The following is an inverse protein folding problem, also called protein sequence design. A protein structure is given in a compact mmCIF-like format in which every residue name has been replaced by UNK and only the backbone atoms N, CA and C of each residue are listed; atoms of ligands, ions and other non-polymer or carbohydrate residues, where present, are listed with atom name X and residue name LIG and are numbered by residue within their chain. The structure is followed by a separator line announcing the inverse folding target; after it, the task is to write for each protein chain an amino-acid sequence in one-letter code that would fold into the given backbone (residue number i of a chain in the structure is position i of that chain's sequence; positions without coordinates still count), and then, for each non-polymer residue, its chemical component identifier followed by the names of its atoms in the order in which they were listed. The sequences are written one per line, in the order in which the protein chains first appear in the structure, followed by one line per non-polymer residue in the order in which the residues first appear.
data_IF_158980863027
#
_entry.id   IF_158980863027
#
_cell.length_a   1.000
_cell.length_b   1.000
_cell.length_c   1.000
_cell.angle_alpha   90.00
_cell.angle_beta   90.00
_cell.angle_gamma   90.00
#
_symmetry.space_group_name_H-M   'P 1'
#
loop_
_entity.id
_entity.type
_entity.pdbx_description
1 polymer ?
#
# COMPACT_ATOMS: atom_id res chain seq x y z
N UNK A 1 -1.17 9.92 -7.36
CA UNK A 1 -1.20 9.11 -8.25
C UNK A 1 -0.65 9.35 -9.87
N UNK A 2 0.14 8.33 -10.79
CA UNK A 2 1.04 9.08 -11.83
C UNK A 2 0.03 9.02 -12.83
N UNK A 3 1.00 8.72 -14.18
CA UNK A 3 0.15 8.55 -15.44
C UNK A 3 0.43 7.31 -16.45
N UNK A 4 1.28 6.58 -15.72
CA UNK A 4 1.41 5.09 -15.72
C UNK A 4 0.61 3.95 -14.84
N UNK A 5 -0.18 2.92 -15.24
CA UNK A 5 -1.04 2.27 -14.84
C UNK A 5 -0.30 1.09 -14.52
N UNK A 6 -0.19 0.34 -13.39
CA UNK A 6 0.03 -1.03 -13.15
C UNK A 6 -0.91 -1.91 -13.41
N UNK A 7 -1.24 -3.19 -13.58
CA UNK A 7 -1.74 -4.65 -13.67
C UNK A 7 -1.63 -4.77 -12.31
N UNK A 8 -2.77 -5.01 -11.50
CA UNK A 8 -2.93 -4.96 -10.28
C UNK A 8 -4.15 -6.55 -10.00
N UNK A 9 -3.44 -7.11 -9.07
CA UNK A 9 -4.54 -8.19 -8.80
C UNK A 9 -4.18 -8.51 -7.30
N UNK A 10 -5.49 -8.74 -6.32
CA UNK A 10 -5.93 -8.85 -5.06
C UNK A 10 -6.66 -10.07 -5.01
N UNK A 11 -5.86 -11.00 -3.92
CA UNK A 11 -6.77 -12.41 -3.35
C UNK A 11 -7.61 -11.81 -1.89
N UNK A 12 -8.49 -11.26 -2.04
CA UNK A 12 -9.85 -10.93 -1.08
C UNK A 12 -10.94 -10.97 -1.82
N UNK A 13 -12.18 -10.59 -0.68
CA UNK A 13 -13.27 -10.50 -1.30
C UNK A 13 -13.60 -9.69 -1.98
N UNK A 14 -14.82 -9.36 -2.63
CA UNK A 14 -15.52 -8.54 -4.06
C UNK A 14 -15.19 -6.83 -3.10
N UNK A 15 -15.15 -6.30 -1.86
CA UNK A 15 -15.59 -5.36 -1.03
C UNK A 15 -14.47 -4.89 -0.71
N UNK A 16 -13.28 -5.24 -1.46
CA UNK A 16 -11.54 -4.96 -1.67
C UNK A 16 -11.23 -4.49 -2.76
N UNK A 17 -11.11 -3.44 -3.20
CA UNK A 17 -10.76 -3.47 -4.58
C UNK A 17 -10.02 -2.41 -4.35
N UNK A 18 -8.24 -2.68 -5.37
CA UNK A 18 -6.94 -2.42 -5.87
C UNK A 18 -6.35 -1.73 -7.24
N UNK A 19 -6.01 -0.56 -6.87
CA UNK A 19 -5.45 -0.09 -8.05
C UNK A 19 -3.92 0.48 -7.80
N UNK A 20 -3.02 -0.37 -8.99
CA UNK A 20 -1.75 0.69 -8.56
C UNK A 20 -1.51 1.79 -9.67
N UNK A 21 -0.44 2.50 -9.53
CA UNK A 21 -0.15 3.59 -10.68
C UNK A 21 1.40 3.55 -10.04
N UNK A 22 2.59 4.08 -11.08
CA UNK A 22 3.26 4.41 -10.90
C UNK A 22 3.28 5.78 -9.78
N UNK A 23 4.25 6.10 -9.03
CA UNK A 23 4.04 7.24 -8.22
C UNK A 23 4.41 8.63 -9.50
N UNK A 24 3.77 9.93 -9.04
CA UNK A 24 3.87 10.74 -9.48
C UNK A 24 5.22 11.52 -9.13
N UNK A 25 5.98 11.73 -10.45
CA UNK A 25 6.84 12.88 -9.91
C UNK A 25 8.07 12.11 -9.42
N UNK A 26 8.13 11.17 -9.25
CA UNK A 26 9.35 10.60 -8.13
C UNK A 26 8.91 8.74 -8.35
N UNK A 27 10.12 8.00 -8.64
CA UNK A 27 10.23 6.64 -8.20
C UNK A 27 9.49 5.80 -6.98
N UNK A 28 8.62 4.43 -7.80
CA UNK A 28 7.65 3.55 -6.62
C UNK A 28 6.40 3.52 -7.33
N UNK A 29 5.54 2.79 -6.69
CA UNK A 29 4.71 2.83 -6.96
C UNK A 29 3.54 3.68 -6.11
N UNK A 30 2.26 3.77 -6.28
CA UNK A 30 1.10 4.32 -5.23
C UNK A 30 -0.10 3.71 -5.59
N UNK A 31 -0.07 2.87 -4.79
CA UNK A 31 -1.41 1.89 -4.47
C UNK A 31 -2.61 3.01 -4.28
N UNK A 32 -3.94 2.66 -5.20
CA UNK A 32 -5.22 3.11 -3.79
C UNK A 32 -6.27 1.83 -3.72
N UNK A 33 -6.40 2.22 -2.31
CA UNK A 33 -7.43 0.70 -1.61
C UNK A 33 -8.52 1.33 -1.41
N UNK A 34 -9.52 0.77 -1.75
CA UNK A 34 -11.11 1.17 -1.50
C UNK A 34 -11.92 -0.50 -0.44
N UNK A 35 -12.20 0.23 0.58
CA UNK A 35 -12.61 -0.95 1.16
C UNK A 35 -14.57 -0.17 1.65
N UNK A 36 -14.98 -0.95 0.59
CA UNK A 36 -16.48 -1.16 0.66
C UNK A 36 -17.55 -2.00 1.99
N UNK A 37 -16.55 -2.94 2.73
CA UNK A 37 -17.11 -3.11 4.14
C UNK A 37 -17.77 -2.69 4.41
N UNK A 38 -18.61 -2.84 5.72
CA UNK A 38 -19.05 -1.93 6.70
C UNK A 38 -18.72 -2.62 8.19
N UNK A 39 -17.98 -3.75 7.59
CA UNK A 39 -17.26 -4.80 9.46
C UNK A 39 -16.13 -4.60 8.70
N UNK A 40 -15.39 -5.63 7.95
CA UNK A 40 -14.40 -5.85 7.97
C UNK A 40 -12.93 -4.77 7.49
N UNK A 41 -12.26 -5.02 8.75
CA UNK A 41 -10.85 -4.46 8.23
C UNK A 41 -9.94 -5.58 7.78
N UNK A 42 -9.09 -5.41 6.60
CA UNK A 42 -8.63 -6.26 5.63
C UNK A 42 -7.34 -5.85 5.79
N UNK A 43 -6.20 -6.99 6.45
CA UNK A 43 -4.60 -7.23 6.80
C UNK A 43 -4.16 -7.33 5.27
N UNK A 44 -3.00 -6.88 4.43
CA UNK A 44 -3.04 -6.47 3.04
C UNK A 44 -1.42 -7.01 3.35
N UNK A 45 -0.94 -7.62 2.43
CA UNK A 45 0.35 -8.20 1.70
C UNK A 45 0.53 -7.72 0.35
N UNK A 46 1.66 -6.93 0.09
CA UNK A 46 1.92 -6.52 -1.24
C UNK A 46 3.32 -7.27 -1.64
N UNK A 47 2.79 -7.82 -2.99
CA UNK A 47 3.91 -8.29 -3.54
C UNK A 47 3.85 -8.39 -5.17
N UNK A 48 5.40 -8.12 -5.27
CA UNK A 48 5.58 -7.91 -6.92
C UNK A 48 5.77 -9.03 -7.71
N UNK A 49 4.99 -8.46 -8.65
CA UNK A 49 4.84 -10.76 -9.40
C UNK A 49 5.87 -10.76 -10.37
N UNK A 50 6.92 -9.85 -10.46
CA UNK A 50 8.02 -9.93 -11.41
C UNK A 50 9.06 -11.16 -10.60
N UNK A 51 8.84 -11.42 -9.38
CA UNK A 51 9.14 -12.34 -8.36
C UNK A 51 8.11 -13.26 -8.04
N UNK A 52 7.42 -13.96 -9.03
CA UNK A 52 6.62 -15.22 -9.14
C UNK A 52 7.26 -16.50 -10.27
N UNK A 53 8.41 -15.75 -11.23
CA UNK A 53 9.20 -16.15 -12.17
C UNK A 53 10.73 -17.03 -11.67
N UNK A 54 10.28 -17.52 -10.33
CA UNK A 54 11.30 -18.74 -9.87
C UNK A 54 10.81 -20.41 -9.23
N UNK A 55 9.37 -20.52 -9.50
CA UNK A 55 8.79 -22.36 -9.28
C UNK A 55 8.65 -22.93 -10.69
N UNK A 56 10.08 -23.13 -10.70
CA UNK A 56 10.21 -24.72 -11.46
C UNK A 56 10.18 -25.29 -10.68
N UNK A 57 9.26 -26.69 -10.62
CA UNK A 57 9.78 -28.24 -9.65
C UNK A 57 10.33 -28.58 -9.93
N UNK A 58 11.56 -28.28 -9.63
CA UNK A 58 12.22 -29.59 -9.58
C UNK A 58 13.08 -30.00 -7.81
N UNK A 59 12.62 -31.28 -7.86
CA UNK A 59 12.97 -32.08 -6.79
C UNK A 59 14.35 -31.69 -5.72
N UNK A 60 14.32 -31.31 -4.40
CA UNK A 60 15.09 -31.85 -3.05
C UNK A 60 15.38 -31.48 -1.86
N UNK A 61 14.76 -32.40 -1.52
CA UNK A 61 15.20 -32.78 0.25
C UNK A 61 15.31 -31.67 1.51
N UNK A 62 14.51 -31.45 2.05
CA UNK A 62 14.20 -30.34 3.30
C UNK A 62 15.42 -30.49 4.28
N UNK A 63 16.27 -29.54 4.28
CA UNK A 63 17.28 -29.29 5.44
C UNK A 63 16.42 -27.90 6.28
N UNK A 64 16.59 -27.88 7.28
CA UNK A 64 15.67 -27.23 8.39
C UNK A 64 16.79 -25.88 8.45
N UNK A 65 15.92 -24.98 8.32
CA UNK A 65 16.35 -24.12 7.93
C UNK A 65 15.26 -22.38 8.82
N UNK A 66 15.91 -21.90 9.76
CA UNK A 66 15.31 -21.07 10.64
C UNK A 66 14.66 -19.61 9.94
N UNK A 67 13.76 -19.05 10.78
CA UNK A 67 12.76 -18.13 11.35
C UNK A 67 13.00 -17.16 10.14
N UNK A 68 14.51 -16.44 10.14
CA UNK A 68 14.57 -15.65 8.82
C UNK A 68 14.54 -15.51 7.84
N UNK A 69 14.05 -17.18 7.00
CA UNK A 69 13.78 -16.82 5.52
C UNK A 69 12.09 -16.81 4.92
N UNK A 70 11.75 -16.57 6.41
CA UNK A 70 10.10 -16.40 5.87
C UNK A 70 9.71 -14.87 6.07
N UNK A 71 10.70 -14.27 6.51
CA UNK A 71 10.47 -12.74 7.15
C UNK A 71 10.83 -11.89 5.22
N UNK A 72 11.81 -12.36 4.93
CA UNK A 72 11.80 -12.08 3.32
C UNK A 72 11.42 -12.69 2.66
N UNK A 73 10.21 -13.72 2.52
CA UNK A 73 9.15 -13.88 1.35
C UNK A 73 8.06 -12.68 1.53
N UNK A 74 7.62 -12.62 2.58
CA UNK A 74 6.64 -11.60 3.04
C UNK A 74 6.96 -10.51 2.44
N UNK A 75 7.74 -9.93 1.98
CA UNK A 75 8.17 -8.62 1.46
C UNK A 75 9.06 -8.54 0.14
N UNK A 76 8.80 -9.28 -0.71
CA UNK A 76 10.03 -8.95 -2.13
C UNK A 76 10.10 -8.30 -2.70
N UNK A 77 8.93 -6.87 -2.07
CA UNK A 77 9.48 -5.52 -2.86
C UNK A 77 10.42 -4.95 -2.44
N UNK A 78 11.28 -5.13 -1.25
CA UNK A 78 12.15 -4.15 -0.88
C UNK A 78 13.02 -5.53 -1.03
N UNK A 79 14.06 -4.87 -2.24
CA UNK A 79 15.36 -6.20 -2.87
C UNK A 79 16.17 -6.17 -2.17
N UNK A 80 17.03 -7.36 -2.43
CA UNK A 80 18.02 -7.65 -1.47
C UNK A 80 19.75 -6.91 -1.24
N UNK A 81 19.07 -5.69 -1.88
CA UNK A 81 20.03 -4.70 -1.99
C UNK A 81 19.69 -3.33 -1.47
N UNK A 82 19.15 -3.60 -0.09
CA UNK A 82 18.36 -2.30 0.78
C UNK A 82 19.47 -2.18 1.54
N UNK A 83 20.74 -2.40 2.08
CA UNK A 83 21.16 -1.52 3.08
C UNK A 83 19.95 -0.87 4.34
N UNK A 84 20.06 -1.43 5.74
CA UNK A 84 19.17 -1.66 7.08
C UNK A 84 19.09 0.23 7.04
N UNK A 85 18.31 0.61 6.13
CA UNK A 85 17.81 2.85 6.23
C UNK A 85 16.31 1.72 6.58
N UNK A 86 15.79 2.15 7.12
CA UNK A 86 14.39 2.36 7.74
C UNK A 86 13.30 2.96 6.32
N UNK A 87 13.18 1.86 5.69
CA UNK A 87 11.86 1.99 4.54
C UNK A 87 10.69 2.40 5.16
N UNK A 88 10.19 3.74 5.13
CA UNK A 88 9.02 4.14 5.06
C UNK A 88 8.18 3.98 4.27
N UNK A 89 6.73 3.84 4.35
CA UNK A 89 5.70 4.19 3.37
C UNK A 89 4.88 5.24 3.96
N UNK A 90 4.23 6.49 3.02
CA UNK A 90 3.60 6.69 3.15
C UNK A 90 2.08 6.08 3.05
N UNK A 91 1.03 6.42 4.13
CA UNK A 91 -0.38 6.48 4.08
C UNK A 91 -0.77 7.32 3.99
N UNK A 92 -2.40 7.85 3.17
CA UNK A 92 -3.04 8.62 3.17
C UNK A 92 -4.49 8.28 3.62
N UNK A 93 -4.91 8.05 4.67
CA UNK A 93 -6.55 6.99 4.93
C UNK A 93 -7.49 8.56 5.27
N UNK A 94 -8.19 8.02 4.41
CA UNK A 94 -9.39 9.11 4.27
C UNK A 94 -10.76 7.96 4.75
N UNK A 95 -11.47 8.77 5.79
CA UNK A 95 -12.61 8.10 6.29
C UNK A 95 -13.64 9.19 6.82
N UNK A 96 -15.00 9.08 6.31
CA UNK A 96 -15.91 10.00 7.11
C UNK A 96 -15.88 10.27 8.48
N UNK A 97 -16.17 11.74 8.66
CA UNK A 97 -16.08 11.94 10.55
C UNK A 97 -17.22 10.88 10.94
N UNK A 98 -16.60 10.80 12.16
CA UNK A 98 -17.59 10.26 13.37
C UNK A 98 -18.42 8.88 12.92
N UNK A 99 -17.72 8.12 12.09
CA UNK A 99 -18.44 6.79 11.47
C UNK A 99 -19.50 6.56 10.83
N UNK A 100 -19.94 7.91 10.56
CA UNK A 100 -21.00 7.96 9.95
C UNK A 100 -21.13 8.20 8.17
N UNK A 101 -21.48 7.02 7.71
CA UNK A 101 -21.24 6.40 6.42
C UNK A 101 -21.73 8.19 5.10
N UNK A 102 -22.72 8.78 5.72
CA UNK A 102 -23.76 9.92 5.49
C UNK A 102 -22.35 11.48 5.43
N UNK A 103 -21.77 11.38 6.50
CA UNK A 103 -21.04 12.48 6.90
C UNK A 103 -20.68 13.00 5.74
N UNK A 104 -20.41 14.41 5.22
CA UNK A 104 -19.83 15.18 4.40
C UNK A 104 -18.58 15.94 4.71
N UNK A 105 -17.74 15.48 5.89
CA UNK A 105 -17.04 15.11 6.30
C UNK A 105 -15.71 14.51 6.20
N UNK A 106 -14.74 14.61 5.52
CA UNK A 106 -13.44 13.80 5.67
C UNK A 106 -12.56 13.78 6.17
N UNK A 107 -11.85 12.58 6.88
CA UNK A 107 -10.51 13.02 7.64
C UNK A 107 -9.59 12.40 7.16
N UNK A 108 -8.47 13.02 6.92
CA UNK A 108 -7.54 12.54 6.08
C UNK A 108 -6.25 11.86 7.63
N UNK A 109 -6.16 10.98 7.45
CA UNK A 109 -5.23 10.13 8.62
C UNK A 109 -5.97 10.87 10.10
N UNK A 110 -7.03 10.53 10.33
CA UNK A 110 -7.81 11.14 11.50
C UNK A 110 -7.84 12.81 11.84
N UNK A 111 -7.17 13.69 10.86
CA UNK A 111 -6.95 15.41 10.85
C UNK A 111 -8.45 15.65 9.57
N UNK A 112 -9.27 16.65 9.75
CA UNK A 112 -10.20 16.95 9.29
C UNK A 112 -9.66 17.63 8.00
N UNK A 113 -10.35 17.67 6.66
CA UNK A 113 -9.84 18.14 5.49
C UNK A 113 -10.77 19.19 5.85
N UNK A 114 -10.74 20.05 5.74
CA UNK A 114 -11.44 21.66 5.41
C UNK A 114 -10.68 22.92 4.82
N UNK A 115 -11.08 23.35 3.46
CA UNK A 115 -10.69 24.47 3.13
C UNK A 115 -10.28 25.63 3.96
N UNK A 116 -9.68 26.54 3.75
CA UNK A 116 -9.09 28.05 4.14
C UNK A 116 -10.50 28.48 3.81
N UNK A 117 -10.67 29.89 4.52
CA UNK A 117 -11.76 30.61 4.45
C UNK A 117 -11.71 31.43 2.91
N UNK A 118 -10.38 31.71 2.57
CA UNK A 118 -10.04 32.26 0.96
C UNK A 118 -10.29 30.84 0.11
N UNK A 119 -10.52 29.71 0.46
CA UNK A 119 -11.07 28.41 -0.46
C UNK A 119 -9.80 27.77 -1.01
N UNK A 120 -8.25 28.04 -0.30
CA UNK A 120 -7.39 27.49 -0.14
C UNK A 120 -7.49 25.65 -0.13
N UNK A 121 -6.85 24.94 -0.98
CA UNK A 121 -6.56 23.30 -0.23
C UNK A 121 -5.49 22.93 0.44
N UNK A 122 -6.01 22.62 1.30
CA UNK A 122 -5.16 21.92 2.95
C UNK A 122 -3.94 21.34 2.30
N UNK A 123 -3.13 21.56 2.73
CA UNK A 123 -2.11 20.52 2.44
C UNK A 123 -2.23 19.07 3.24
N UNK A 124 -2.06 18.14 2.46
CA UNK A 124 -2.09 16.64 2.52
C UNK A 124 -1.12 16.15 3.08
N UNK A 125 -1.00 16.10 4.40
CA UNK A 125 -0.04 15.35 5.28
C UNK A 125 0.22 13.68 4.88
N UNK A 126 1.14 12.97 4.59
CA UNK A 126 1.21 11.77 5.03
C UNK A 126 1.64 11.14 6.48
N UNK A 127 0.62 9.71 6.63
CA UNK A 127 1.42 9.10 7.72
C UNK A 127 2.81 8.19 6.99
N UNK A 128 3.57 8.73 7.94
CA UNK A 128 4.96 7.72 7.60
C UNK A 128 4.98 6.24 8.63
N UNK A 129 5.10 5.44 8.00
CA UNK A 129 4.72 3.65 8.67
C UNK A 129 5.87 3.30 8.13
N UNK A 130 6.61 2.37 8.87
CA UNK A 130 7.60 1.55 8.89
C UNK A 130 7.08 0.84 7.86
N UNK A 131 7.69 0.63 6.83
CA UNK A 131 7.29 -0.05 5.73
C UNK A 131 7.25 -1.63 5.90
N UNK A 132 7.68 -2.38 6.97
CA UNK A 132 7.98 -3.24 7.46
C UNK A 132 6.23 -4.07 8.70
N UNK A 133 5.93 -2.80 9.15
CA UNK A 133 4.25 -2.79 9.90
C UNK A 133 3.47 -3.83 8.38
N UNK A 134 2.78 -4.37 9.19
CA UNK A 134 1.32 -4.60 8.52
C UNK A 134 0.32 -3.56 7.99
N UNK A 135 -0.13 -3.69 7.55
CA UNK A 135 -1.21 -3.11 6.24
C UNK A 135 -2.23 -3.35 6.81
N UNK A 136 -3.15 -2.77 7.79
CA UNK A 136 -4.49 -2.91 7.89
C UNK A 136 -5.62 -1.57 6.41
N UNK A 137 -6.89 -1.65 6.47
CA UNK A 137 -7.71 -1.10 5.38
C UNK A 137 -8.92 -1.25 6.54
N UNK A 138 -9.46 0.15 7.26
CA UNK A 138 -10.40 0.12 7.73
C UNK A 138 -11.68 -0.23 7.09
N UNK A 139 -12.73 -0.41 7.57
CA UNK A 139 -14.00 -0.74 6.84
C UNK A 139 -14.09 0.75 6.69
N UNK A 140 -15.34 0.79 5.18
CA UNK A 140 -15.80 1.87 4.53
C UNK A 140 -14.40 2.80 4.72
N UNK A 141 -13.58 2.64 4.06
CA UNK A 141 -12.25 3.72 3.96
C UNK A 141 -11.33 3.70 2.50
N UNK A 142 -10.84 4.66 2.19
CA UNK A 142 -10.00 4.96 0.80
C UNK A 142 -8.73 5.58 1.59
N UNK A 143 -7.68 4.45 0.88
CA UNK A 143 -6.24 4.73 1.30
C UNK A 143 -5.37 4.76 -0.24
N UNK A 144 -4.85 5.63 -0.32
CA UNK A 144 -3.62 6.12 -0.76
C UNK A 144 -2.48 5.49 -0.30
N UNK A 145 -1.54 4.57 -0.88
CA UNK A 145 -0.37 3.87 -0.02
C UNK A 145 0.71 4.51 -0.52
N UNK A 146 1.88 5.01 -1.26
CA UNK A 146 2.84 5.76 -1.75
C UNK A 146 3.92 4.38 -0.99
N UNK A 147 4.76 3.34 -1.69
CA UNK A 147 5.18 2.72 -1.92
C UNK A 147 6.78 2.93 -2.57
N UNK A 148 7.40 3.95 -1.85
CA UNK A 148 8.98 4.17 -2.42
C UNK A 148 9.60 3.23 -2.58
N UNK A 149 10.64 3.50 -3.92
CA UNK A 149 11.89 2.47 -4.41
C UNK A 149 10.99 0.96 -4.87
N UNK A 150 9.65 0.82 -4.50
CA UNK A 150 9.16 -0.10 -4.85
C UNK A 150 9.92 -0.86 -6.64
N UNK A 151 10.31 -1.90 -6.37
CA UNK A 151 10.55 -2.66 -7.70
C UNK A 151 9.68 -2.78 -8.74
N UNK A 152 9.91 -1.92 -10.00
CA UNK A 152 8.84 -1.72 -11.21
C UNK A 152 9.34 -1.39 -12.11
N UNK A 153 10.30 -1.74 -13.08
CA UNK A 153 11.53 -0.98 -14.00
C UNK A 153 10.25 0.11 -14.53
N UNK A 154 9.08 -0.16 -15.04
CA UNK A 154 8.64 0.93 -15.64
C UNK A 154 8.27 1.90 -15.01
N UNK A 155 8.37 2.33 -13.42
CA UNK A 155 8.01 3.24 -13.00
C UNK A 155 9.66 4.21 -12.73
N UNK A 156 10.52 3.69 -13.21
CA UNK A 156 11.47 4.13 -12.84
C UNK A 156 12.40 5.50 -13.73
N UNK A 157 11.65 5.87 -15.07
CA UNK A 157 11.15 6.98 -16.37
C UNK A 157 9.67 7.82 -15.86
#
# INVERSE_FOLDING_TARGET
MGKKVLSTYIEASSDLRAYAHCTKRREGVTLLLINLSNSTTYEIKVHNTMNRALHVPNYSIPKQGSLKNKFKKAFSWAGSKASDQHLYREEYRLTPKDEFKQSQIILLNGKQLSVSEHGDIPHLEPAFVNAFSPIHISPLSITFMVLPKFEAPTCWS
#
